data_IF_458734029996
#
_entry.id   IF_458734029996
#
_cell.length_a   1.000
_cell.length_b   1.000
_cell.length_c   1.000
_cell.angle_alpha   90.00
_cell.angle_beta   90.00
_cell.angle_gamma   90.00
#
_symmetry.space_group_name_H-M   'P 1'
#
loop_
_entity.id
_entity.type
_entity.pdbx_description
1 polymer ?
#
# COMPACT_ATOMS: atom_id res chain seq x y z
N UNK A 1 -9.45 -11.52 -5.30
CA UNK A 1 -9.00 -10.43 -3.98
C UNK A 1 -9.24 -9.23 -5.01
N UNK A 2 -10.54 -8.30 -4.67
CA UNK A 2 -10.69 -7.14 -5.59
C UNK A 2 -9.73 -6.02 -4.87
N UNK A 3 -9.19 -4.97 -5.26
CA UNK A 3 -8.60 -3.24 -5.11
C UNK A 3 -8.75 -3.33 -4.11
N UNK A 4 -10.33 -3.10 -3.10
CA UNK A 4 -10.67 -2.70 -1.82
C UNK A 4 -9.98 -3.74 -0.89
N UNK A 5 -10.08 -4.92 -0.95
CA UNK A 5 -9.54 -5.78 0.08
C UNK A 5 -8.55 -5.94 0.04
N UNK A 6 -7.84 -5.73 -1.56
CA UNK A 6 -6.16 -6.06 -1.43
C UNK A 6 -5.41 -4.45 -0.53
N UNK A 7 -6.23 -3.89 -1.09
CA UNK A 7 -5.43 -2.28 -0.44
C UNK A 7 -5.56 -2.27 1.28
N UNK A 8 -7.05 -3.19 1.91
CA UNK A 8 -7.20 -3.39 2.87
C UNK A 8 -6.09 -4.12 3.62
N UNK A 9 -5.94 -5.23 2.86
CA UNK A 9 -4.65 -6.22 3.44
C UNK A 9 -3.26 -5.69 3.38
N UNK A 10 -2.79 -4.51 2.52
CA UNK A 10 -1.33 -4.10 2.42
C UNK A 10 -1.36 -3.02 3.32
N UNK A 11 -2.52 -2.29 3.76
CA UNK A 11 -2.40 -1.07 4.54
C UNK A 11 -2.31 -1.93 5.96
N UNK A 12 -2.96 -3.03 6.08
CA UNK A 12 -2.33 -3.68 7.47
C UNK A 12 -0.89 -4.02 7.39
N UNK A 13 -0.37 -4.54 6.61
CA UNK A 13 0.93 -4.96 6.36
C UNK A 13 1.88 -3.87 6.96
N UNK A 14 1.44 -2.65 6.19
CA UNK A 14 2.23 -1.37 6.17
C UNK A 14 2.25 -1.02 7.39
N UNK A 15 0.81 -0.96 8.15
CA UNK A 15 0.80 -0.43 9.16
C UNK A 15 2.20 -1.17 10.81
N UNK A 16 2.00 -2.64 10.21
CA UNK A 16 2.96 -3.57 10.57
C UNK A 16 4.38 -2.98 11.00
N UNK A 17 4.65 -2.65 9.57
CA UNK A 17 5.99 -2.73 9.46
C UNK A 17 6.47 -1.35 9.78
N UNK A 18 5.63 -0.16 9.95
CA UNK A 18 5.90 1.17 10.43
C UNK A 18 5.82 0.77 11.94
N UNK A 19 5.48 0.01 12.51
CA UNK A 19 5.27 -0.43 14.20
C UNK A 19 6.55 -0.97 14.61
N UNK A 20 6.70 -2.34 13.51
CA UNK A 20 8.03 -3.00 14.13
C UNK A 20 9.22 -3.03 13.55
N UNK A 21 9.15 -1.93 12.21
CA UNK A 21 10.49 -1.99 11.45
C UNK A 21 10.58 -2.91 10.75
N UNK A 22 9.54 -4.30 10.59
CA UNK A 22 9.83 -5.74 9.54
C UNK A 22 9.10 -5.55 8.82
N UNK A 23 9.83 -5.33 7.41
CA UNK A 23 8.77 -4.90 6.08
C UNK A 23 8.31 -6.32 5.58
N UNK A 24 6.84 -6.76 4.93
CA UNK A 24 6.35 -7.94 4.86
C UNK A 24 7.42 -8.17 3.33
N UNK A 25 7.31 -9.32 2.90
CA UNK A 25 8.22 -9.61 1.23
C UNK A 25 6.70 -9.51 0.97
N UNK A 26 5.60 -9.52 1.14
CA UNK A 26 4.23 -8.82 0.30
C UNK A 26 4.37 -7.96 -0.15
N UNK A 27 4.47 -7.07 0.95
CA UNK A 27 4.60 -5.63 0.48
C UNK A 27 5.19 -5.49 0.03
N UNK A 28 7.12 -5.69 -0.10
CA UNK A 28 7.67 -5.49 -1.32
C UNK A 28 7.81 -6.50 -2.72
N UNK A 29 6.59 -7.20 -2.85
CA UNK A 29 5.85 -7.73 -3.81
C UNK A 29 4.99 -6.41 -4.54
N UNK A 30 4.12 -6.39 -4.01
CA UNK A 30 3.02 -5.60 -3.76
C UNK A 30 3.59 -4.23 -4.50
N UNK A 31 5.09 -3.55 -4.31
CA UNK A 31 5.66 -2.10 -4.88
C UNK A 31 6.35 -2.49 -5.94
N UNK A 32 6.86 -3.72 -5.79
CA UNK A 32 8.13 -4.16 -7.28
C UNK A 32 7.17 -4.59 -8.40
N UNK A 33 6.15 -5.53 -8.30
CA UNK A 33 5.05 -5.82 -9.39
C UNK A 33 4.63 -5.01 -9.82
N UNK A 34 4.53 -3.32 -9.90
CA UNK A 34 3.47 -2.63 -10.33
C UNK A 34 2.22 -2.77 -10.08
N UNK A 35 1.72 -3.57 -8.99
CA UNK A 35 0.23 -3.74 -8.60
C UNK A 35 0.07 -2.18 -7.60
N UNK A 36 1.10 -1.86 -7.62
CA UNK A 36 0.73 -0.88 -6.06
C UNK A 36 0.77 0.61 -7.44
N UNK A 37 1.50 0.42 -8.23
CA UNK A 37 1.26 1.56 -9.34
C UNK A 37 -0.13 1.76 -9.53
N UNK A 38 -1.17 0.86 -9.93
CA UNK A 38 -2.34 0.64 -10.70
C UNK A 38 -3.14 0.80 -9.68
N UNK A 39 -3.48 0.56 -8.29
CA UNK A 39 -4.19 0.82 -7.54
C UNK A 39 -4.03 2.80 -6.64
N UNK A 40 -2.51 3.05 -6.98
CA UNK A 40 -2.40 4.05 -6.81
C UNK A 40 -2.95 5.66 -7.73
N UNK A 41 -3.00 4.67 -8.87
CA UNK A 41 -4.04 5.02 -10.17
C UNK A 41 -5.22 5.22 -10.02
N UNK A 42 -5.57 4.35 -9.69
CA UNK A 42 -6.84 4.19 -9.31
C UNK A 42 -7.50 4.69 -8.15
N UNK A 43 -7.02 5.48 -7.01
CA UNK A 43 -6.99 6.13 -6.18
C UNK A 43 -6.62 7.91 -6.62
N UNK A 44 -6.02 7.89 -7.72
CA UNK A 44 -5.68 9.42 -7.99
C UNK A 44 -7.25 9.68 -8.88
N UNK A 45 -7.53 8.84 -9.76
CA UNK A 45 -8.89 8.70 -10.20
C UNK A 45 -10.24 8.98 -9.67
N UNK A 46 -9.92 8.77 -8.35
CA UNK A 46 -11.33 8.85 -7.27
C UNK A 46 -12.11 7.68 -7.19
N UNK A 47 -11.63 6.34 -7.85
CA UNK A 47 -12.25 4.90 -8.03
C UNK A 47 -12.56 4.13 -6.43
N UNK A 48 -11.64 4.81 -5.75
CA UNK A 48 -11.93 4.66 -4.33
C UNK A 48 -12.98 5.04 -3.09
N UNK A 49 -13.13 4.04 -2.29
CA UNK A 49 -14.35 4.86 -1.39
C UNK A 49 -13.15 6.08 -0.41
N UNK A 50 -13.76 6.98 -0.11
CA UNK A 50 -13.41 8.36 0.83
C UNK A 50 -12.92 7.41 1.95
N UNK A 51 -13.12 6.42 2.74
CA UNK A 51 -13.02 5.96 3.67
C UNK A 51 -12.31 5.10 4.15
N UNK A 52 -11.80 4.46 3.07
CA UNK A 52 -10.54 3.39 2.66
C UNK A 52 -9.52 4.64 3.29
N UNK A 53 -8.71 3.32 4.27
CA UNK A 53 -7.44 3.92 4.56
C UNK A 53 -6.51 3.45 3.04
N UNK A 54 -5.84 4.57 3.19
CA UNK A 54 -4.78 4.39 1.87
C UNK A 54 -3.32 4.93 2.53
N UNK A 55 -2.81 4.93 3.48
CA UNK A 55 -1.52 5.35 4.06
C UNK A 55 -0.68 4.55 3.07
N UNK A 56 -0.67 3.03 2.79
CA UNK A 56 0.11 2.58 1.93
C UNK A 56 0.29 3.15 0.73
N UNK A 57 -0.88 3.54 -0.23
CA UNK A 57 -0.44 4.69 -1.59
C UNK A 57 -0.30 5.72 -1.36
N UNK A 58 0.49 6.16 -0.16
CA UNK A 58 1.42 7.27 -0.25
C UNK A 58 2.41 7.21 -0.53
N UNK A 59 3.06 8.10 -1.46
CA UNK A 59 3.86 7.55 -2.10
C UNK A 59 5.20 7.88 -1.40
N UNK A 60 5.34 8.93 -1.11
CA UNK A 60 6.44 9.34 -0.32
C UNK A 60 6.32 8.22 1.46
N UNK A 61 5.34 7.81 2.06
CA UNK A 61 5.67 7.20 2.59
C UNK A 61 6.24 5.64 2.69
N UNK A 62 5.39 4.92 1.69
CA UNK A 62 5.93 3.56 1.34
C UNK A 62 6.83 3.80 0.78
N UNK A 63 7.62 4.67 0.20
CA UNK A 63 9.19 4.50 -0.74
C UNK A 63 10.21 4.89 0.56
N UNK A 64 10.22 5.82 1.57
CA UNK A 64 10.65 5.88 2.66
C UNK A 64 11.06 4.62 3.61
N UNK A 65 9.87 3.82 3.37
CA UNK A 65 9.60 2.57 4.29
C UNK A 65 10.81 1.57 3.84
N UNK A 66 10.54 1.47 2.30
CA UNK A 66 11.21 0.60 1.94
C UNK A 66 13.05 0.67 1.71
N UNK A 67 13.36 1.54 1.69
CA UNK A 67 14.62 2.68 1.80
C UNK A 67 15.06 2.26 3.38
N UNK A 68 14.61 1.96 4.33
CA UNK A 68 15.09 1.67 5.25
C UNK A 68 16.26 0.16 5.49
#
# INVERSE_FOLDING_TARGET
>A
MDIIERIEYMEALYDRARETGEISPELIAYYESGQWLKDYEADERGELPRNLKRGVLSQDGLWELLQK
#
